data_IF_431857589390
#
_entry.id   IF_431857589390
#
_cell.length_a   1.000
_cell.length_b   1.000
_cell.length_c   1.000
_cell.angle_alpha   90.00
_cell.angle_beta   90.00
_cell.angle_gamma   90.00
#
_symmetry.space_group_name_H-M   'P 1'
#
loop_
_entity.id
_entity.type
_entity.pdbx_description
1 polymer ?
#
# COMPACT_ATOMS: atom_id res chain seq x y z
N UNK A 1 -8.70 -23.23 4.07
CA UNK A 1 -10.23 -22.62 3.50
C UNK A 1 -10.25 -22.49 5.15
N UNK A 2 -10.25 -23.66 6.22
CA UNK A 2 -10.78 -23.07 7.09
C UNK A 2 -10.35 -21.86 7.67
N UNK A 3 -9.28 -21.89 7.66
CA UNK A 3 -8.36 -21.15 8.67
C UNK A 3 -8.64 -19.38 8.39
N UNK A 4 -9.06 -18.88 7.06
CA UNK A 4 -9.80 -18.20 6.16
C UNK A 4 -10.78 -16.99 6.96
N UNK A 5 -11.87 -18.07 7.35
CA UNK A 5 -13.04 -18.06 8.21
C UNK A 5 -13.08 -17.67 9.42
N UNK A 6 -12.21 -18.67 10.17
CA UNK A 6 -11.54 -18.20 11.36
C UNK A 6 -11.38 -16.69 11.36
N UNK A 7 -10.08 -16.36 10.70
CA UNK A 7 -9.61 -15.24 11.00
C UNK A 7 -10.83 -13.92 10.12
N UNK A 8 -11.60 -14.18 9.34
CA UNK A 8 -12.86 -13.53 9.06
C UNK A 8 -13.36 -12.90 10.16
N UNK A 9 -14.18 -14.15 11.18
CA UNK A 9 -14.75 -14.12 12.02
C UNK A 9 -14.16 -12.86 13.29
N UNK A 10 -12.77 -13.35 13.24
CA UNK A 10 -11.87 -12.59 14.39
C UNK A 10 -11.77 -10.86 13.81
N UNK A 11 -11.47 -10.79 12.59
CA UNK A 11 -11.28 -9.34 11.93
C UNK A 11 -13.01 -8.62 12.15
N UNK A 12 -13.65 -9.42 11.65
CA UNK A 12 -15.05 -8.38 12.36
C UNK A 12 -15.53 -8.18 13.41
N UNK A 13 -15.17 -9.10 14.36
CA UNK A 13 -15.39 -8.55 15.68
C UNK A 13 -14.71 -7.58 16.20
N UNK A 14 -13.32 -6.72 15.42
CA UNK A 14 -12.98 -6.07 15.41
C UNK A 14 -13.54 -4.85 15.31
N UNK A 15 -13.79 -4.72 13.95
CA UNK A 15 -14.58 -3.94 12.99
C UNK A 15 -15.81 -3.75 13.45
N UNK A 16 -16.64 -4.13 14.39
CA UNK A 16 -17.97 -4.11 15.01
C UNK A 16 -17.86 -3.36 16.46
N UNK A 17 -16.17 -3.76 16.86
CA UNK A 17 -15.59 -3.37 18.08
C UNK A 17 -15.32 -1.57 17.85
N UNK A 18 -14.39 -1.49 16.83
CA UNK A 18 -14.44 -0.05 16.68
C UNK A 18 -15.10 0.86 15.24
N UNK A 19 -16.58 -0.01 15.35
CA UNK A 19 -17.24 1.20 14.47
C UNK A 19 -17.99 2.11 15.05
N UNK A 20 -18.08 2.64 15.84
CA UNK A 20 -18.40 3.42 16.36
C UNK A 20 -17.13 4.82 16.65
N UNK A 21 -16.20 4.30 16.44
CA UNK A 21 -14.70 4.74 16.91
C UNK A 21 -14.65 6.12 15.65
N UNK A 22 -14.78 7.24 16.31
CA UNK A 22 -14.20 8.34 15.29
C UNK A 22 -13.10 7.99 13.92
N UNK A 23 -13.35 7.81 12.59
CA UNK A 23 -12.56 7.73 11.71
C UNK A 23 -11.91 8.78 11.40
N UNK A 24 -10.48 9.15 11.47
CA UNK A 24 -10.36 9.96 11.02
C UNK A 24 -9.69 10.31 9.65
N UNK A 25 -9.37 11.12 8.87
CA UNK A 25 -9.18 11.16 7.20
C UNK A 25 -7.64 10.67 7.07
N UNK A 26 -7.77 10.13 5.83
CA UNK A 26 -6.54 9.33 5.54
C UNK A 26 -6.22 10.08 3.90
N UNK A 27 -5.02 10.64 4.06
CA UNK A 27 -4.44 11.05 2.45
C UNK A 27 -3.57 10.04 1.92
N UNK A 28 -4.39 8.98 0.57
CA UNK A 28 -3.20 8.14 0.10
C UNK A 28 -2.60 8.98 -0.98
N UNK A 29 -1.65 8.35 -1.03
CA UNK A 29 -0.76 9.05 -1.85
C UNK A 29 0.02 7.66 -2.51
N UNK A 30 0.27 8.51 -4.13
CA UNK A 30 0.25 7.71 -4.98
C UNK A 30 1.63 8.12 -6.12
N UNK A 31 2.66 7.65 -6.51
CA UNK A 31 3.46 7.90 -8.11
C UNK A 31 3.10 6.94 -8.97
N UNK A 32 2.95 7.55 -10.00
CA UNK A 32 3.06 6.72 -11.57
C UNK A 32 3.51 7.33 -12.61
N UNK A 33 4.52 6.26 -13.49
CA UNK A 33 5.31 7.04 -14.64
C UNK A 33 4.85 6.20 -15.86
N UNK A 34 3.68 5.63 -15.72
CA UNK A 34 2.91 4.43 -16.63
C UNK A 34 1.46 4.62 -16.26
N UNK A 35 0.45 5.51 -17.89
CA UNK A 35 -0.29 5.65 -18.12
C UNK A 35 -1.57 4.13 -17.81
N UNK A 36 -0.59 3.02 -17.99
CA UNK A 36 -1.58 1.77 -18.19
C UNK A 36 -2.22 1.25 -17.00
N UNK A 37 -1.63 1.94 -15.89
CA UNK A 37 -2.05 1.34 -14.71
C UNK A 37 -3.32 2.40 -13.75
N UNK A 38 -3.77 3.46 -14.26
CA UNK A 38 -4.32 4.41 -13.79
C UNK A 38 -5.80 3.68 -14.18
N UNK A 39 -6.11 2.81 -14.95
CA UNK A 39 -7.52 1.64 -14.22
C UNK A 39 -7.33 1.12 -13.11
N UNK A 40 -6.67 0.53 -12.51
CA UNK A 40 -6.06 -0.29 -11.18
C UNK A 40 -6.19 0.61 -10.44
N UNK A 41 -5.55 2.09 -10.53
CA UNK A 41 -5.38 3.19 -9.62
C UNK A 41 -7.15 3.85 -9.19
N UNK A 42 -7.70 3.89 -10.15
CA UNK A 42 -9.28 4.18 -10.14
C UNK A 42 -9.78 2.74 -9.46
N UNK A 43 -10.08 2.09 -9.95
CA UNK A 43 -10.25 0.54 -8.92
C UNK A 43 -10.46 0.64 -7.82
N UNK A 44 -8.68 0.56 -7.48
CA UNK A 44 -8.74 0.59 -5.91
C UNK A 44 -9.39 1.48 -5.22
N UNK A 45 -8.93 3.03 -5.73
CA UNK A 45 -9.52 4.11 -5.19
C UNK A 45 -11.16 3.79 -4.90
N UNK A 46 -11.79 3.67 -5.79
CA UNK A 46 -13.22 3.19 -5.97
C UNK A 46 -13.72 2.17 -4.83
N UNK A 47 -12.81 1.05 -4.78
CA UNK A 47 -13.07 0.00 -4.15
C UNK A 47 -12.96 0.03 -2.42
N UNK A 48 -11.70 0.67 -2.47
CA UNK A 48 -12.06 1.03 -0.76
C UNK A 48 -12.64 1.70 -0.19
N UNK A 49 -13.49 1.28 0.99
CA UNK A 49 -14.64 1.03 1.43
C UNK A 49 -14.12 2.19 2.81
N UNK A 50 -13.99 3.29 3.02
CA UNK A 50 -13.57 4.38 3.59
C UNK A 50 -13.60 5.63 3.52
N UNK A 51 -14.36 6.13 4.78
CA UNK A 51 -15.55 7.44 4.09
C UNK A 51 -14.43 8.93 3.84
N UNK A 52 -13.70 9.10 5.03
CA UNK A 52 -12.67 10.31 4.79
C UNK A 52 -11.51 10.19 4.28
N UNK A 53 -11.56 9.95 3.09
CA UNK A 53 -9.92 9.54 2.59
C UNK A 53 -10.07 10.55 0.86
N UNK A 54 -8.47 11.12 0.75
CA UNK A 54 -8.23 11.68 -0.32
C UNK A 54 -7.62 10.65 -1.24
N UNK A 55 -7.49 11.17 -2.40
CA UNK A 55 -5.82 10.93 -3.63
C UNK A 55 -4.84 11.99 -3.78
N UNK A 56 -3.87 11.57 -3.69
CA UNK A 56 -2.68 12.54 -4.51
C UNK A 56 -1.92 11.49 -5.48
N UNK A 57 -2.08 11.89 -6.82
CA UNK A 57 -1.29 11.35 -7.43
C UNK A 57 -0.31 11.78 -8.10
N UNK A 58 0.67 11.59 -8.10
CA UNK A 58 2.14 12.67 -8.84
C UNK A 58 2.42 11.34 -10.00
N UNK A 59 2.46 11.92 -11.52
CA UNK A 59 2.89 11.57 -12.55
C UNK A 59 4.30 12.05 -13.11
N UNK A 60 5.17 11.14 -12.66
CA UNK A 60 6.57 11.29 -12.72
C UNK A 60 7.04 10.90 -13.77
N UNK A 61 6.81 11.00 -14.94
CA UNK A 61 6.39 11.36 -16.52
C UNK A 61 6.45 12.10 -16.85
N UNK A 62 7.36 13.27 -17.77
CA UNK A 62 6.85 14.18 -18.49
C UNK A 62 5.76 13.99 -20.03
N UNK A 63 5.92 12.23 -20.41
CA UNK A 63 5.09 12.18 -21.45
C UNK A 63 3.95 11.79 -21.33
N UNK A 64 3.65 11.99 -20.09
CA UNK A 64 2.14 11.31 -19.43
C UNK A 64 1.16 12.68 -19.95
N UNK A 65 0.09 12.21 -20.64
CA UNK A 65 -1.15 13.36 -20.86
C UNK A 65 -1.95 13.74 -19.73
N UNK A 66 -1.48 14.48 -18.32
CA UNK A 66 -2.21 15.27 -17.58
C UNK A 66 -3.66 15.60 -17.46
N UNK A 67 -3.98 16.09 -18.67
CA UNK A 67 -5.24 16.40 -18.56
C UNK A 67 -6.53 15.12 -19.12
N UNK A 68 -5.93 14.19 -19.65
CA UNK A 68 -6.42 12.75 -19.91
C UNK A 68 -6.40 11.86 -18.44
N UNK A 69 -5.43 12.39 -17.61
CA UNK A 69 -5.48 11.97 -16.32
C UNK A 69 -6.28 12.42 -15.39
N UNK A 70 -6.20 13.80 -15.55
CA UNK A 70 -7.99 15.22 -14.89
C UNK A 70 -8.99 14.61 -15.42
N UNK A 71 -9.54 13.84 -16.72
CA UNK A 71 -10.64 13.90 -17.04
C UNK A 71 -11.14 12.24 -16.59
N UNK A 72 -10.17 11.40 -16.03
CA UNK A 72 -10.56 9.92 -16.02
C UNK A 72 -10.94 10.53 -14.49
N UNK A 73 -10.65 11.25 -13.62
CA UNK A 73 -10.69 11.01 -12.27
C UNK A 73 -12.14 13.09 -11.94
N UNK A 74 -12.20 12.93 -12.92
CA UNK A 74 -13.11 14.09 -13.01
C UNK A 74 -14.50 13.84 -11.69
N UNK A 75 -14.94 13.07 -11.52
CA UNK A 75 -16.08 12.83 -10.98
C UNK A 75 -15.76 12.45 -9.36
N UNK A 76 -14.37 12.94 -8.66
CA UNK A 76 -14.12 12.21 -7.73
C UNK A 76 -13.62 14.18 -7.52
N UNK A 77 -14.12 14.65 -6.22
CA UNK A 77 -13.53 16.47 -5.60
C UNK A 77 -12.22 15.85 -4.78
N UNK A 78 -12.16 14.84 -4.31
CA UNK A 78 -11.13 14.09 -3.67
C UNK A 78 -9.95 13.42 -3.93
N UNK A 79 -9.47 13.63 -4.92
CA UNK A 79 -8.67 13.74 -6.03
C UNK A 79 -8.12 14.86 -6.34
N UNK A 80 -6.59 14.46 -6.43
CA UNK A 80 -5.64 15.67 -7.20
C UNK A 80 -4.53 15.09 -7.62
N UNK A 81 -4.19 15.69 -8.96
CA UNK A 81 -3.31 15.43 -10.02
C UNK A 81 -2.00 16.13 -9.64
N UNK A 82 -1.07 15.80 -9.87
CA UNK A 82 0.39 16.69 -9.89
C UNK A 82 1.06 16.15 -11.06
N UNK A 83 1.61 17.36 -11.32
CA UNK A 83 3.26 16.44 -12.55
C UNK A 83 4.08 16.80 -12.02
N UNK A 84 5.34 15.70 -12.10
CA UNK A 84 7.24 16.11 -11.80
C UNK A 84 7.56 15.57 -12.41
N UNK A 85 8.67 16.32 -13.08
CA UNK A 85 9.55 15.93 -13.71
C UNK A 85 10.50 14.38 -13.19
N UNK A 86 10.46 13.70 -14.97
CA UNK A 86 11.18 12.47 -14.45
C UNK A 86 11.90 11.99 -14.10
N UNK A 87 13.39 13.36 -14.01
CA UNK A 87 14.69 12.67 -13.54
C UNK A 87 14.77 12.97 -11.95
N UNK A 88 13.05 13.57 -11.32
CA UNK A 88 13.10 13.56 -9.91
C UNK A 88 12.54 12.58 -9.40
N UNK A 89 13.60 11.94 -8.17
CA UNK A 89 13.64 10.65 -7.82
C UNK A 89 12.08 9.87 -7.31
N UNK A 90 11.74 8.89 -7.18
CA UNK A 90 10.47 8.28 -6.41
C UNK A 90 10.15 8.92 -5.22
N UNK A 91 11.47 8.65 -4.10
CA UNK A 91 11.65 9.25 -2.69
C UNK A 91 10.93 10.81 -3.19
N UNK A 92 11.58 11.72 -3.59
CA UNK A 92 11.42 13.32 -3.63
C UNK A 92 9.52 13.02 -4.26
N UNK A 93 8.93 12.76 -5.00
CA UNK A 93 7.49 12.41 -5.69
C UNK A 93 6.45 11.97 -4.46
N UNK A 94 7.18 11.36 -3.55
CA UNK A 94 6.57 10.72 -2.31
C UNK A 94 6.74 11.85 -0.98
N UNK A 95 7.90 12.41 -1.05
CA UNK A 95 8.08 13.58 -0.03
C UNK A 95 7.14 14.93 -0.66
N UNK A 96 6.92 15.16 -1.42
CA UNK A 96 6.08 15.85 -2.44
C UNK A 96 4.78 15.67 -2.34
N UNK A 97 3.76 14.63 -2.34
CA UNK A 97 2.56 14.10 -2.32
C UNK A 97 2.35 14.76 -0.63
N UNK A 98 3.40 13.79 0.55
CA UNK A 98 2.81 14.11 1.68
C UNK A 98 3.06 15.77 2.20
N UNK A 99 3.94 16.83 1.57
CA UNK A 99 3.45 17.80 1.87
C UNK A 99 1.73 18.35 1.18
N UNK A 100 1.60 17.64 0.13
CA UNK A 100 0.01 18.27 -0.75
C UNK A 100 -0.81 17.54 0.23
N UNK A 101 -1.04 16.79 1.14
CA UNK A 101 -1.45 15.56 2.52
C UNK A 101 -2.22 16.56 2.94
N UNK A 102 -3.62 16.45 2.95
CA UNK A 102 -4.47 17.05 3.88
C UNK A 102 -4.76 16.59 5.21
N UNK A 103 -4.77 15.27 5.53
CA UNK A 103 -4.88 14.87 5.98
C UNK A 103 -3.44 14.45 7.50
N UNK A 104 -4.04 14.03 8.86
CA UNK A 104 -3.06 13.47 9.55
C UNK A 104 -2.48 12.36 9.53
N UNK A 105 -3.11 11.24 8.63
CA UNK A 105 -3.00 9.83 8.37
C UNK A 105 -2.44 9.91 6.72
N UNK A 106 -1.27 8.90 6.57
CA UNK A 106 -0.72 9.38 5.09
C UNK A 106 -0.97 7.45 4.52
N UNK A 107 -1.62 7.08 4.01
CA UNK A 107 -1.26 5.86 3.15
C UNK A 107 -0.14 5.58 1.75
N UNK A 108 0.68 4.93 1.82
CA UNK A 108 1.21 4.54 0.49
C UNK A 108 0.54 3.58 0.02
N UNK A 109 0.50 3.92 -1.43
CA UNK A 109 -0.11 2.76 -2.20
C UNK A 109 0.70 2.71 -3.42
N UNK A 110 1.18 1.53 -4.13
CA UNK A 110 1.64 1.48 -5.58
C UNK A 110 0.57 1.54 -6.64
N UNK A 111 0.82 1.55 -7.66
CA UNK A 111 -0.25 2.05 -8.95
C UNK A 111 -0.61 0.77 -9.15
N UNK A 112 0.03 -0.86 -9.42
CA UNK A 112 -0.33 -1.60 -9.95
C UNK A 112 -0.22 -2.77 -9.11
N UNK A 113 -0.72 -2.81 -7.48
CA UNK A 113 -1.19 -3.95 -6.50
C UNK A 113 -2.40 -3.63 -6.57
N UNK A 114 -3.08 -4.94 -5.34
CA UNK A 114 -4.70 -4.73 -5.01
C UNK A 114 -4.46 -4.35 -3.90
N UNK A 115 -5.85 -3.82 -3.80
CA UNK A 115 -6.15 -3.34 -2.73
C UNK A 115 -7.15 -3.90 -2.23
N UNK A 116 -7.94 -4.35 -1.54
CA UNK A 116 -9.30 -4.91 -1.05
C UNK A 116 -10.29 -3.80 -0.20
N UNK A 117 -11.10 -4.02 -0.25
CA UNK A 117 -12.33 -2.69 0.60
C UNK A 117 -11.54 -2.25 1.66
N UNK A 118 -11.78 -3.00 2.53
CA UNK A 118 -11.31 -3.29 3.95
C UNK A 118 -10.23 -2.56 4.05
N UNK A 119 -8.95 -2.94 2.91
CA UNK A 119 -7.64 -2.31 3.51
C UNK A 119 -7.37 -1.40 4.46
N UNK A 120 -8.17 0.06 4.29
CA UNK A 120 -7.63 0.77 4.70
C UNK A 120 -8.36 0.73 6.02
N UNK A 121 -9.55 0.75 5.95
CA UNK A 121 -10.38 0.42 7.14
C UNK A 121 -9.53 -0.75 8.29
N UNK A 122 -9.37 -2.02 7.88
CA UNK A 122 -8.58 -2.95 8.94
C UNK A 122 -7.18 -1.93 9.86
N UNK A 123 -6.32 -1.22 8.74
CA UNK A 123 -4.98 -1.18 8.60
C UNK A 123 -5.18 0.51 9.96
N UNK A 124 -6.40 1.43 9.55
CA UNK A 124 -6.70 2.38 10.35
C UNK A 124 -7.10 1.95 12.02
N UNK A 125 -7.85 0.88 12.02
CA UNK A 125 -8.00 0.54 13.06
C UNK A 125 -7.09 -0.20 14.33
N UNK A 126 -5.44 -0.51 13.19
CA UNK A 126 -4.37 -1.09 14.26
C UNK A 126 -3.69 0.30 15.20
N UNK A 127 -4.38 1.56 14.44
CA UNK A 127 -3.88 2.60 15.52
C UNK A 127 -4.74 2.60 16.94
N UNK A 128 -5.78 2.11 16.44
CA UNK A 128 -6.87 2.00 18.00
C UNK A 128 -6.12 1.02 19.28
N UNK A 129 -5.99 0.30 18.80
CA UNK A 129 -5.09 -0.58 20.22
C UNK A 129 -3.17 -1.08 19.98
N UNK A 130 -2.83 0.35 19.36
CA UNK A 130 -1.29 0.05 19.31
C UNK A 130 -1.24 1.58 19.87
N UNK A 131 0.41 1.41 20.32
CA UNK A 131 1.04 2.69 20.42
C UNK A 131 1.32 3.56 19.04
N UNK A 132 1.85 2.58 17.56
CA UNK A 132 2.29 2.68 16.61
C UNK A 132 2.44 3.73 15.42
N UNK A 133 3.18 4.21 15.22
CA UNK A 133 2.98 5.15 14.23
C UNK A 133 3.66 4.99 13.15
N UNK A 134 3.88 4.14 12.38
CA UNK A 134 3.86 3.32 11.19
C UNK A 134 3.29 2.27 11.18
N UNK A 135 2.76 1.75 10.28
CA UNK A 135 2.20 0.87 10.10
C UNK A 135 2.33 0.36 8.60
N UNK A 136 2.26 -1.11 8.31
CA UNK A 136 2.07 -2.02 7.25
C UNK A 136 2.34 -3.24 6.68
N UNK A 137 2.50 -3.78 6.20
CA UNK A 137 2.25 -5.66 5.94
C UNK A 137 3.71 -6.07 5.75
N UNK A 138 3.94 -6.79 6.63
CA UNK A 138 5.47 -7.74 6.61
C UNK A 138 5.25 -9.36 5.57
N UNK A 139 4.11 -10.07 6.64
CA UNK A 139 3.60 -10.71 5.79
C UNK A 139 2.68 -10.36 4.57
N UNK A 140 2.36 -10.73 3.84
CA UNK A 140 1.17 -9.96 2.49
C UNK A 140 1.57 -11.38 0.77
N UNK A 141 0.18 -11.11 0.65
CA UNK A 141 -0.03 -12.34 -0.85
C UNK A 141 0.99 -12.05 -1.74
N UNK A 142 1.13 -12.58 -2.76
CA UNK A 142 1.94 -12.16 -4.21
C UNK A 142 1.36 -13.26 -5.37
N UNK A 143 0.57 -12.48 -6.01
CA UNK A 143 0.03 -13.08 -6.78
C UNK A 143 0.68 -12.68 -8.66
N UNK A 144 1.61 -14.15 -8.92
CA UNK A 144 2.06 -14.06 -10.06
C UNK A 144 1.61 -14.79 -11.65
N UNK A 145 1.54 -13.57 -11.91
CA UNK A 145 0.80 -13.28 -13.31
C UNK A 145 1.25 -14.46 -14.34
N UNK A 146 2.96 -14.58 -14.31
CA UNK A 146 3.14 -15.47 -15.07
C UNK A 146 2.53 -17.12 -14.96
N UNK A 147 2.37 -17.56 -13.73
CA UNK A 147 2.27 -18.38 -13.54
C UNK A 147 0.65 -18.70 -12.69
N UNK A 148 0.21 -17.74 -12.66
CA UNK A 148 -1.21 -18.03 -11.95
C UNK A 148 -1.36 -18.56 -10.76
N UNK A 149 0.26 -18.41 -10.23
CA UNK A 149 -0.30 -18.28 -8.94
C UNK A 149 -0.01 -17.64 -7.34
N UNK A 150 -1.17 -18.24 -6.70
CA UNK A 150 -1.23 -16.50 -5.43
C UNK A 150 -0.23 -17.97 -4.64
N UNK A 151 0.76 -16.94 -3.82
CA UNK A 151 1.74 -16.93 -2.69
C UNK A 151 1.94 -16.12 -1.52
N UNK A 152 2.48 -16.81 -0.42
CA UNK A 152 2.34 -15.98 0.91
C UNK A 152 4.15 -15.27 1.34
N UNK A 153 4.16 -14.52 0.94
CA UNK A 153 5.60 -14.02 1.40
C UNK A 153 5.66 -13.73 3.17
N UNK A 154 7.00 -13.94 3.45
CA UNK A 154 7.10 -13.41 5.13
C UNK A 154 6.23 -13.88 6.01
N UNK A 155 5.18 -15.47 6.07
CA UNK A 155 4.35 -15.68 6.59
C UNK A 155 4.45 -15.86 8.10
N UNK A 156 5.44 -15.26 9.11
CA UNK A 156 5.86 -14.83 10.15
C UNK A 156 5.74 -13.71 10.94
N UNK A 157 5.63 -12.97 10.24
CA UNK A 157 5.72 -11.78 10.88
C UNK A 157 4.52 -10.76 10.28
N UNK A 158 3.48 -10.94 11.28
CA UNK A 158 2.10 -10.70 11.38
C UNK A 158 1.67 -10.33 13.06
N UNK A 159 0.72 -9.15 12.77
CA UNK A 159 0.45 -8.83 14.18
C UNK A 159 0.84 -8.62 15.78
N UNK A 160 1.95 -7.64 15.19
CA UNK A 160 3.04 -7.53 16.08
C UNK A 160 4.00 -6.26 15.56
N UNK A 161 4.43 -5.45 16.47
CA UNK A 161 5.59 -5.06 16.61
C UNK A 161 7.03 -5.31 15.83
N UNK A 162 7.67 -4.49 14.75
CA UNK A 162 8.69 -4.85 14.36
C UNK A 162 9.44 -3.67 14.25
N UNK A 163 10.76 -4.08 14.30
CA UNK A 163 12.27 -3.41 13.55
C UNK A 163 12.43 -3.78 12.38
N UNK A 164 11.93 -4.65 11.49
CA UNK A 164 12.35 -4.75 10.07
C UNK A 164 11.42 -4.28 9.26
N UNK A 165 11.69 -4.92 7.95
CA UNK A 165 11.18 -3.74 6.30
C UNK A 165 9.40 -4.33 6.47
N UNK A 166 8.81 -3.38 6.11
CA UNK A 166 7.17 -3.84 5.72
C UNK A 166 7.24 -3.87 4.23
N UNK A 167 6.25 -4.12 3.52
CA UNK A 167 5.89 -3.96 1.99
C UNK A 167 5.73 -2.73 1.77
N UNK A 168 6.88 -1.96 0.48
CA UNK A 168 6.79 -0.53 0.38
C UNK A 168 5.09 -0.23 -0.31
N UNK A 169 4.33 -1.11 -1.02
CA UNK A 169 3.21 -0.39 -1.20
C UNK A 169 2.17 -0.40 -0.08
N UNK A 170 2.03 -0.89 0.79
CA UNK A 170 1.58 -1.17 2.32
C UNK A 170 1.35 0.16 3.32
N UNK A 171 2.47 1.03 3.31
CA UNK A 171 2.79 1.90 4.59
C UNK A 171 1.54 3.10 4.52
N UNK A 172 1.73 2.81 5.88
CA UNK A 172 0.71 3.79 6.21
C UNK A 172 1.06 4.46 7.67
N UNK A 173 0.96 6.19 8.14
CA UNK A 173 1.70 6.96 9.12
C UNK A 173 1.19 7.79 9.45
N UNK A 174 1.45 8.22 10.42
CA UNK A 174 1.05 9.46 11.37
C UNK A 174 2.06 10.40 10.43
N UNK A 175 0.99 11.38 9.88
CA UNK A 175 1.93 12.56 9.13
C UNK A 175 3.09 13.42 10.11
N UNK A 176 2.69 13.25 11.39
CA UNK A 176 3.92 13.34 12.38
C UNK A 176 5.49 12.81 12.26
N UNK A 177 5.32 11.86 11.85
CA UNK A 177 6.24 10.89 11.44
C UNK A 177 7.54 12.06 10.72
N UNK A 178 6.94 12.46 9.65
CA UNK A 178 7.73 13.52 8.49
C UNK A 178 8.10 14.76 8.86
N UNK A 179 8.27 14.82 10.45
CA UNK A 179 8.70 15.68 11.21
C UNK A 179 10.13 15.71 11.35
N UNK A 180 10.21 14.15 11.54
CA UNK A 180 11.75 13.39 11.76
C UNK A 180 12.64 12.65 10.69
N UNK A 181 11.45 12.07 10.31
CA UNK A 181 12.23 11.54 8.76
C UNK A 181 11.38 11.88 7.27
N UNK A 182 11.94 10.95 6.31
CA UNK A 182 11.34 11.55 5.05
C UNK A 182 11.62 9.89 4.35
N UNK A 183 10.62 9.83 3.06
CA UNK A 183 11.20 8.63 1.93
C UNK A 183 12.61 9.32 1.99
N UNK A 184 13.75 8.12 1.52
CA UNK A 184 14.89 8.52 0.49
C UNK A 184 14.66 9.07 -0.63
N UNK A 185 15.36 9.69 -0.79
CA UNK A 185 15.76 10.65 -1.95
C UNK A 185 16.30 9.30 -3.18
N UNK A 186 15.66 8.58 -3.37
CA UNK A 186 16.56 7.45 -4.51
C UNK A 186 15.14 6.85 -5.04
N UNK A 187 15.09 6.10 -6.40
CA UNK A 187 14.07 5.29 -6.93
C UNK A 187 13.84 3.93 -6.95
N UNK A 188 14.87 3.89 -5.58
CA UNK A 188 14.63 1.92 -5.35
C UNK A 188 15.34 2.25 -3.64
N UNK A 189 14.47 1.20 -2.94
CA UNK A 189 14.51 1.56 -1.19
C UNK A 189 14.19 2.67 -0.69
N UNK A 190 13.53 4.01 -1.23
CA UNK A 190 13.00 4.99 -0.99
C UNK A 190 12.41 4.69 1.17
N UNK A 191 11.95 3.59 0.93
CA UNK A 191 10.76 2.68 2.14
C UNK A 191 12.36 2.19 2.92
N UNK A 192 12.94 2.01 2.39
CA UNK A 192 13.98 1.18 3.49
C UNK A 192 14.62 2.31 4.13
N UNK A 193 14.91 3.08 3.45
CA UNK A 193 15.71 4.32 4.16
C UNK A 193 14.92 5.01 5.12
N UNK A 194 13.04 4.67 4.96
CA UNK A 194 12.55 5.29 5.73
C UNK A 194 12.36 4.52 7.17
N UNK A 195 12.20 3.02 6.77
CA UNK A 195 12.32 2.00 8.12
C UNK A 195 13.54 2.20 8.99
N UNK A 196 14.72 2.34 8.08
CA UNK A 196 15.83 2.27 8.73
C UNK A 196 15.67 3.88 9.67
N UNK A 197 15.84 4.77 9.17
CA UNK A 197 15.22 6.23 10.39
C UNK A 197 14.54 6.12 11.50
N UNK A 198 13.27 5.43 11.01
CA UNK A 198 12.36 4.89 11.78
C UNK A 198 12.86 4.48 13.13
N UNK A 199 13.40 3.39 13.14
CA UNK A 199 14.29 2.38 13.63
C UNK A 199 15.34 3.54 14.59
N UNK A 200 16.62 4.58 13.86
CA UNK A 200 17.05 5.08 14.49
C UNK A 200 16.45 5.99 15.75
N UNK A 201 15.19 6.50 15.26
CA UNK A 201 14.39 7.71 16.28
C UNK A 201 13.85 6.98 17.27
N UNK A 202 13.55 5.44 17.61
CA UNK A 202 12.71 4.47 18.28
C UNK A 202 10.88 5.17 17.75
N UNK A 203 10.87 5.41 16.44
CA UNK A 203 9.40 5.31 16.17
C UNK A 203 9.13 4.05 16.03
N UNK A 204 7.74 3.71 16.60
CA UNK A 204 7.17 2.39 16.44
C UNK A 204 6.49 1.99 15.22
N UNK A 205 7.41 0.85 14.61
CA UNK A 205 6.08 0.41 13.64
C UNK A 205 5.31 -1.26 13.56
N UNK A 206 4.76 -1.41 13.25
CA UNK A 206 3.71 -2.52 13.46
C UNK A 206 3.35 -3.06 12.35
N UNK A 207 3.91 -4.39 12.08
CA UNK A 207 2.77 -5.28 10.94
C UNK A 207 1.73 -5.85 11.51
N UNK A 208 1.06 -5.36 10.65
CA UNK A 208 -0.59 -5.98 10.36
C UNK A 208 -0.85 -7.05 9.33
N UNK A 209 -1.72 -7.53 9.10
CA UNK A 209 -2.32 -8.74 8.87
C UNK A 209 -2.27 -8.41 7.30
N UNK A 210 -1.97 -9.41 6.99
CA UNK A 210 -1.85 -10.32 5.28
C UNK A 210 -2.83 -9.75 4.22
N UNK A 211 -4.33 -9.59 4.96
CA UNK A 211 -5.41 -9.65 3.61
C UNK A 211 -5.62 -8.38 3.41
N UNK A 212 -6.38 -8.11 2.74
CA UNK A 212 -7.04 -7.19 1.60
C UNK A 212 -5.89 -5.96 0.91
N UNK A 213 -4.66 -6.76 0.77
CA UNK A 213 -3.39 -6.47 -0.51
C UNK A 213 -2.82 -7.67 -1.39
N UNK A 214 -2.30 -7.71 -2.19
CA UNK A 214 -1.75 -8.17 -2.89
C UNK A 214 -0.98 -7.42 -3.84
N UNK A 215 0.60 -8.29 -3.70
CA UNK A 215 1.86 -7.60 -4.64
C UNK A 215 1.55 -8.53 -6.10
N UNK A 216 1.12 -7.85 -6.44
CA UNK A 216 1.16 -8.39 -8.24
C UNK A 216 2.43 -7.92 -9.26
N UNK A 217 2.76 -9.79 -8.80
CA UNK A 217 4.03 -10.07 -9.75
C UNK A 217 3.62 -10.11 -11.48
N UNK A 218 3.66 -9.10 -11.66
CA UNK A 218 3.63 -8.56 -13.29
C UNK A 218 4.42 -9.34 -14.50
N UNK A 219 4.18 -10.33 -15.34
CA UNK A 219 5.03 -11.02 -16.09
C UNK A 219 6.17 -10.16 -16.66
N UNK A 220 6.26 -8.93 -17.32
CA UNK A 220 7.66 -7.91 -17.69
C UNK A 220 7.84 -7.21 -16.45
N UNK A 221 9.46 -7.78 -16.30
CA UNK A 221 10.07 -7.40 -15.55
C UNK A 221 10.50 -5.41 -15.43
N UNK A 222 9.78 -5.24 -16.73
CA UNK A 222 9.64 -3.53 -16.57
C UNK A 222 9.10 -2.86 -16.10
N UNK A 223 8.01 -4.13 -15.77
CA UNK A 223 7.03 -3.17 -14.71
C UNK A 223 7.11 -2.64 -13.63
N UNK A 224 8.21 -3.34 -12.99
CA UNK A 224 8.71 -3.36 -11.98
C UNK A 224 10.01 -2.47 -11.46
N UNK A 225 10.10 -1.49 -10.19
CA UNK A 225 11.43 -0.95 -9.58
C UNK A 225 12.24 -2.18 -9.17
N UNK A 226 11.54 -2.91 -8.49
CA UNK A 226 12.62 -4.31 -8.10
C UNK A 226 12.76 -5.34 -9.01
N UNK A 227 13.93 -5.57 -9.80
CA UNK A 227 13.82 -6.28 -10.82
C UNK A 227 14.55 -7.67 -10.68
N UNK A 228 13.68 -8.69 -9.19
CA UNK A 228 13.75 -9.94 -8.50
C UNK A 228 13.03 -10.49 -10.18
N UNK A 229 13.31 -12.00 -10.48
CA UNK A 229 12.89 -12.84 -11.21
C UNK A 229 11.49 -13.22 -10.36
N UNK A 230 10.35 -13.95 -11.38
CA UNK A 230 8.99 -14.46 -10.54
C UNK A 230 9.94 -15.63 -10.22
N UNK A 231 10.27 -16.85 -10.59
CA UNK A 231 11.18 -17.85 -10.03
C UNK A 231 11.78 -17.66 -8.92
N UNK A 232 12.77 -16.95 -9.09
CA UNK A 232 13.09 -16.58 -7.50
C UNK A 232 12.39 -16.16 -6.37
N UNK A 233 11.94 -14.85 -6.50
CA UNK A 233 11.01 -14.60 -5.79
C UNK A 233 9.79 -15.82 -5.23
N UNK A 234 9.44 -16.32 -6.22
CA UNK A 234 8.23 -17.24 -5.84
C UNK A 234 8.91 -18.76 -5.14
N UNK A 235 10.21 -18.61 -5.04
CA UNK A 235 11.04 -19.60 -4.37
C UNK A 235 11.15 -19.08 -2.99
N UNK A 236 11.00 -18.04 -2.34
CA UNK A 236 10.81 -17.56 -1.42
C UNK A 236 9.84 -17.55 -0.40
N UNK A 237 8.41 -17.40 -1.16
CA UNK A 237 7.02 -17.92 -0.78
C UNK A 237 6.56 -19.20 -0.95
N UNK A 238 5.59 -18.91 0.20
CA UNK A 238 4.60 -20.21 0.76
C UNK A 238 4.05 -20.38 -0.22
N UNK A 239 3.43 -21.13 -1.29
CA UNK A 239 2.65 -20.98 -2.44
C UNK A 239 1.13 -21.62 -1.68
N UNK A 240 0.04 -20.78 -1.96
CA UNK A 240 -1.44 -20.91 -1.77
C UNK A 240 -2.24 -22.09 -2.05
N UNK A 241 -2.39 -21.49 -3.71
CA UNK A 241 -3.24 -21.62 -4.69
C UNK A 241 -2.40 -21.59 -5.98
N UNK A 242 -3.20 -22.24 -7.07
CA UNK A 242 -2.37 -22.22 -8.73
C UNK A 242 -3.91 -21.72 -8.95
N UNK A 243 -4.39 -20.57 -9.44
CA UNK A 243 -6.05 -19.53 -9.27
C UNK A 243 -5.15 -18.50 -10.58
N UNK A 244 -6.76 -18.37 -10.76
CA UNK A 244 -6.95 -17.20 -11.31
C UNK A 244 -7.48 -16.26 -10.31
N UNK A 245 -8.42 -16.51 -9.52
CA UNK A 245 -9.30 -15.84 -8.56
C UNK A 245 -8.24 -15.64 -7.03
N UNK A 246 -7.69 -14.56 -7.28
CA UNK A 246 -6.60 -14.58 -5.78
C UNK A 246 -7.44 -14.34 -4.84
N UNK A 247 -8.94 -13.01 -5.09
CA UNK A 247 -9.41 -12.18 -4.42
C UNK A 247 -10.66 -13.09 -3.19
N UNK A 248 -10.74 -14.35 -3.52
CA UNK A 248 -11.49 -15.24 -3.11
C UNK A 248 -10.33 -15.67 -1.18
N UNK A 249 -9.26 -15.67 -1.79
CA UNK A 249 -8.25 -16.01 -0.86
C UNK A 249 -7.91 -14.85 0.15
N UNK A 250 -7.61 -13.64 -0.68
CA UNK A 250 -7.08 -12.32 -0.05
C UNK A 250 -8.19 -11.41 0.98
N UNK A 251 -9.52 -11.29 0.09
CA UNK A 251 -10.57 -10.20 0.42
C UNK A 251 -11.37 -10.97 1.36
N UNK A 252 -10.95 -10.33 3.10
CA UNK A 252 -11.99 -10.57 4.22
C UNK A 252 -12.84 -9.58 4.67
#
# INVERSE_FOLDING_TARGET
MYYINEYRICINKVRNKLQYFHKPGVSIIMTTNKTKYLDNVYNNFMRINYAIKELIIVLNNNKIDKEYCNNKFKDFNNVRIFQIDENVTLGECLNFCVKQAKYDYIAKMDDDDYYGANYLLDSMNIFEYTDAQVIGKAAHFVYFEEFNILALNAPSIENKYTTSWLQGGTILLKKSVFNEVKFGNVNLGEDTYLYERCNEKGIKMFAGDRYNFVYMKHKDMQDHTWKISSKELLSECKIISNTSDFESYVVI
#
